data_IF_301941239517
#
_entry.id   IF_301941239517
#
_cell.length_a   1.000
_cell.length_b   1.000
_cell.length_c   1.000
_cell.angle_alpha   90.00
_cell.angle_beta   90.00
_cell.angle_gamma   90.00
#
_symmetry.space_group_name_H-M   'P 1'
#
loop_
_entity.id
_entity.type
_entity.pdbx_description
1 polymer ?
#
# COMPACT_ATOMS: atom_id res chain seq x y z
N UNK A 1 -9.86 -28.68 -6.72
CA UNK A 1 -11.54 -28.54 -6.45
C UNK A 1 -11.35 -26.68 -6.02
N UNK A 2 -12.28 -25.80 -6.70
CA UNK A 2 -12.12 -24.05 -5.99
C UNK A 2 -12.58 -24.27 -4.79
N UNK A 3 -12.12 -23.49 -3.65
CA UNK A 3 -12.71 -23.27 -2.63
C UNK A 3 -13.57 -22.73 -2.92
N UNK A 4 -15.33 -22.80 -2.98
CA UNK A 4 -15.99 -21.83 -2.81
C UNK A 4 -15.80 -21.05 -1.40
N UNK A 5 -15.69 -19.68 -1.64
CA UNK A 5 -15.56 -19.17 -0.22
C UNK A 5 -16.66 -18.69 0.64
N UNK A 6 -16.70 -19.04 1.40
CA UNK A 6 -18.02 -19.06 2.36
C UNK A 6 -18.19 -17.77 3.00
N UNK A 7 -17.31 -17.20 2.86
CA UNK A 7 -16.89 -16.07 2.97
C UNK A 7 -16.66 -15.42 4.17
N UNK A 8 -15.81 -16.18 5.27
CA UNK A 8 -15.31 -16.63 6.79
C UNK A 8 -13.88 -17.57 6.16
N UNK A 9 -12.94 -17.14 5.98
CA UNK A 9 -11.99 -17.86 5.40
C UNK A 9 -11.05 -17.76 6.18
N UNK A 10 -11.03 -19.19 7.34
CA UNK A 10 -10.26 -19.04 8.59
C UNK A 10 -8.70 -18.53 8.56
N UNK A 11 -7.99 -18.28 7.71
CA UNK A 11 -6.93 -17.89 7.49
C UNK A 11 -6.14 -16.25 6.68
N UNK A 12 -7.33 -15.72 5.87
CA UNK A 12 -7.32 -14.76 5.20
C UNK A 12 -9.24 -14.35 5.16
N UNK A 13 -9.13 -13.45 6.44
CA UNK A 13 -10.76 -13.16 6.30
C UNK A 13 -10.46 -11.72 5.29
N UNK A 14 -12.00 -11.21 5.11
CA UNK A 14 -11.68 -10.31 3.68
C UNK A 14 -11.52 -8.67 5.44
N UNK A 15 -11.61 -7.69 4.99
CA UNK A 15 -11.51 -6.26 5.51
C UNK A 15 -12.56 -6.09 6.16
N UNK A 16 -13.96 -6.60 5.99
CA UNK A 16 -15.20 -6.51 6.30
C UNK A 16 -15.62 -7.27 7.43
N UNK A 17 -14.81 -8.70 7.22
CA UNK A 17 -15.35 -9.75 8.39
C UNK A 17 -14.24 -9.26 9.62
N UNK A 18 -13.34 -8.74 9.53
CA UNK A 18 -12.44 -8.13 10.47
C UNK A 18 -13.51 -7.38 11.87
N UNK A 19 -14.12 -6.50 10.94
CA UNK A 19 -14.85 -5.52 11.87
C UNK A 19 -16.80 -5.89 11.71
N UNK A 20 -16.95 -6.72 11.46
CA UNK A 20 -18.43 -6.76 11.65
C UNK A 20 -19.07 -7.21 12.36
N UNK A 21 -18.17 -7.36 13.88
CA UNK A 21 -19.04 -7.39 15.13
C UNK A 21 -18.19 -6.51 15.66
N UNK A 22 -17.77 -5.47 15.34
CA UNK A 22 -17.25 -4.10 15.77
C UNK A 22 -18.48 -3.35 16.53
N UNK A 23 -18.39 -2.60 17.60
CA UNK A 23 -18.92 -1.42 18.03
C UNK A 23 -19.43 -0.30 16.63
N UNK A 24 -20.80 -0.19 16.56
CA UNK A 24 -21.16 1.21 16.03
C UNK A 24 -21.59 2.06 16.44
N UNK A 25 -21.41 2.18 17.49
CA UNK A 25 -20.89 3.65 18.47
C UNK A 25 -19.50 3.41 19.44
N UNK A 26 -18.94 4.62 19.23
CA UNK A 26 -18.09 5.15 19.98
C UNK A 26 -18.18 4.32 21.56
N UNK A 27 -17.17 4.27 22.60
CA UNK A 27 -17.29 3.94 23.71
C UNK A 27 -17.92 4.89 24.76
N UNK A 28 -18.16 5.08 26.09
CA UNK A 28 -18.11 5.96 27.22
C UNK A 28 -16.93 6.89 27.23
N UNK A 29 -15.97 6.34 26.86
CA UNK A 29 -14.58 7.07 27.04
C UNK A 29 -14.17 7.77 25.92
N UNK A 30 -14.49 7.30 24.61
CA UNK A 30 -13.53 7.44 23.55
C UNK A 30 -15.14 7.33 22.33
N UNK A 31 -15.70 8.87 22.36
CA UNK A 31 -16.53 9.45 21.29
C UNK A 31 -16.50 9.09 19.70
N UNK A 32 -15.57 8.96 19.42
CA UNK A 32 -14.67 9.24 18.05
C UNK A 32 -15.70 7.95 16.80
N UNK A 33 -15.90 8.72 15.89
CA UNK A 33 -16.35 7.91 15.26
C UNK A 33 -15.95 6.86 14.29
N UNK A 34 -16.83 5.55 14.57
CA UNK A 34 -16.75 4.22 14.14
C UNK A 34 -16.37 4.01 12.58
N UNK A 35 -15.95 3.14 12.09
CA UNK A 35 -16.01 3.01 10.49
C UNK A 35 -17.57 2.62 10.33
N UNK A 36 -18.48 2.93 11.27
CA UNK A 36 -19.85 2.51 10.60
C UNK A 36 -20.16 4.14 10.56
N UNK A 37 -19.52 4.97 10.82
CA UNK A 37 -19.84 6.18 10.80
C UNK A 37 -19.85 6.93 8.89
N UNK A 38 -18.75 6.16 7.83
CA UNK A 38 -18.82 6.19 6.85
C UNK A 38 -19.47 4.54 6.31
N UNK A 39 -20.92 4.72 5.65
CA UNK A 39 -21.34 3.46 4.91
C UNK A 39 -21.10 3.70 3.56
N UNK A 40 -20.68 4.34 2.62
CA UNK A 40 -19.95 3.71 1.87
C UNK A 40 -18.94 3.14 1.37
N UNK A 41 -17.65 3.68 2.24
CA UNK A 41 -16.70 3.19 2.70
C UNK A 41 -17.20 1.04 3.08
N UNK A 42 -17.83 1.26 3.85
CA UNK A 42 -18.29 -0.34 4.56
C UNK A 42 -18.98 -1.05 3.45
N UNK A 43 -19.79 -0.21 2.68
CA UNK A 43 -20.25 -0.96 1.40
C UNK A 43 -19.06 -1.47 0.43
N UNK A 44 -18.63 -0.55 0.47
CA UNK A 44 -16.98 -0.43 -0.66
C UNK A 44 -16.75 -1.94 -0.16
N UNK A 45 -16.29 -2.64 1.08
CA UNK A 45 -15.67 -3.27 1.36
C UNK A 45 -16.34 -4.53 1.69
N UNK A 46 -17.14 -4.76 1.64
CA UNK A 46 -18.39 -5.66 1.54
C UNK A 46 -18.11 -6.67 0.20
N UNK A 47 -18.03 -5.60 -0.81
CA UNK A 47 -17.83 -5.66 -2.55
C UNK A 47 -16.63 -6.19 -2.63
N UNK A 48 -15.43 -5.15 -2.53
CA UNK A 48 -14.15 -5.47 -2.82
C UNK A 48 -13.25 -6.56 -2.65
N UNK A 49 -13.63 -7.45 -1.12
CA UNK A 49 -12.93 -8.77 -0.73
C UNK A 49 -14.24 -9.78 -1.47
N UNK A 50 -15.10 -9.59 -2.25
CA UNK A 50 -15.47 -10.53 -2.94
C UNK A 50 -14.65 -11.49 -3.98
N UNK A 51 -15.24 -13.06 -3.53
CA UNK A 51 -14.22 -13.20 -4.87
C UNK A 51 -14.85 -13.21 -5.88
N UNK A 52 -13.70 -12.94 -7.24
CA UNK A 52 -14.01 -13.14 -8.61
C UNK A 52 -14.95 -14.23 -8.81
N UNK A 53 -15.76 -14.48 -9.22
CA UNK A 53 -16.82 -15.03 -9.78
C UNK A 53 -16.42 -15.55 -10.98
N UNK A 54 -16.04 -17.24 -11.00
CA UNK A 54 -15.76 -17.76 -12.13
C UNK A 54 -13.89 -17.90 -12.20
N UNK A 55 -13.91 -18.65 -13.61
CA UNK A 55 -12.23 -18.79 -13.52
C UNK A 55 -11.57 -17.55 -13.78
N UNK A 56 -10.56 -17.06 -13.05
CA UNK A 56 -9.85 -15.73 -13.42
C UNK A 56 -9.42 -15.77 -15.22
N UNK A 57 -9.32 -14.69 -15.46
CA UNK A 57 -9.36 -14.86 -17.17
C UNK A 57 -7.98 -15.49 -17.35
N UNK A 58 -7.65 -16.03 -18.20
CA UNK A 58 -5.95 -16.37 -18.58
C UNK A 58 -5.45 -15.30 -18.46
N UNK A 59 -4.03 -15.61 -18.05
CA UNK A 59 -3.11 -14.63 -17.19
C UNK A 59 -3.07 -13.44 -18.68
N UNK A 60 -3.28 -11.75 -18.05
CA UNK A 60 -2.31 -11.19 -18.97
C UNK A 60 -1.03 -11.76 -19.41
N UNK A 61 -0.60 -11.20 -20.30
CA UNK A 61 1.29 -11.84 -20.66
C UNK A 61 2.05 -11.50 -19.63
N UNK A 62 2.78 -12.86 -19.41
CA UNK A 62 3.80 -12.61 -18.38
C UNK A 62 4.26 -11.35 -18.08
N UNK A 63 4.47 -10.59 -16.60
CA UNK A 63 5.26 -9.78 -16.70
C UNK A 63 6.54 -9.63 -17.26
N UNK A 64 6.91 -8.46 -17.94
CA UNK A 64 8.54 -8.50 -18.21
C UNK A 64 9.23 -8.90 -17.27
N UNK A 65 10.09 -9.87 -17.24
CA UNK A 65 11.18 -9.88 -16.68
C UNK A 65 12.00 -8.71 -16.12
N UNK A 66 12.05 -8.27 -14.84
CA UNK A 66 12.54 -7.35 -13.92
C UNK A 66 14.31 -6.91 -14.36
N UNK A 67 15.11 -7.98 -15.48
CA UNK A 67 16.39 -8.03 -15.95
C UNK A 67 15.86 -7.01 -17.57
N UNK A 68 14.93 -7.69 -18.09
CA UNK A 68 14.62 -7.06 -19.22
C UNK A 68 14.20 -5.73 -19.49
N UNK A 69 14.36 -4.73 -18.38
CA UNK A 69 13.96 -3.56 -18.26
C UNK A 69 15.22 -2.66 -18.39
N UNK A 70 15.82 -2.41 -18.95
CA UNK A 70 17.58 -2.16 -18.76
C UNK A 70 17.65 -0.46 -18.47
N UNK A 71 16.55 -0.24 -17.50
CA UNK A 71 16.53 1.75 -17.62
C UNK A 71 16.06 1.74 -16.04
N UNK A 72 16.49 1.52 -14.94
CA UNK A 72 16.21 2.11 -13.58
C UNK A 72 16.47 3.49 -13.96
N UNK A 73 15.52 4.40 -12.69
CA UNK A 73 15.74 5.77 -13.05
C UNK A 73 17.07 5.63 -12.61
N UNK A 74 17.48 7.27 -13.42
CA UNK A 74 18.89 7.51 -13.23
C UNK A 74 19.30 8.94 -13.07
N UNK A 75 19.74 8.92 -11.48
CA UNK A 75 19.79 10.10 -10.84
C UNK A 75 20.40 10.94 -11.47
N UNK A 76 20.06 12.32 -11.79
CA UNK A 76 20.49 13.49 -11.75
C UNK A 76 20.92 14.09 -11.19
N UNK A 77 22.32 14.75 -11.03
CA UNK A 77 23.11 15.74 -9.91
C UNK A 77 22.69 17.01 -10.26
N UNK A 78 22.19 17.35 -8.56
CA UNK A 78 21.62 18.73 -8.02
C UNK A 78 23.06 20.08 -9.08
N UNK A 79 22.14 20.68 -9.76
CA UNK A 79 23.45 21.74 -10.16
C UNK A 79 23.83 22.69 -9.34
N UNK A 80 23.37 22.75 -8.11
CA UNK A 80 23.72 23.90 -7.15
C UNK A 80 24.94 22.59 -6.22
N UNK A 81 24.95 21.37 -6.50
CA UNK A 81 26.12 20.94 -5.90
C UNK A 81 27.29 21.21 -5.90
N UNK A 82 27.45 21.95 -8.07
CA UNK A 82 29.00 22.22 -8.09
C UNK A 82 29.47 23.13 -7.67
N UNK A 83 28.64 24.14 -7.03
CA UNK A 83 29.19 25.51 -6.70
C UNK A 83 28.83 25.56 -5.53
N UNK A 84 29.84 24.81 -4.42
CA UNK A 84 30.00 23.98 -3.25
C UNK A 84 31.40 23.47 -3.25
N UNK A 85 32.36 24.49 -3.69
CA UNK A 85 33.54 24.73 -3.10
C UNK A 85 33.86 25.05 -2.30
N UNK A 86 34.00 24.42 -0.71
CA UNK A 86 33.80 25.16 0.75
C UNK A 86 35.78 25.99 0.64
N UNK A 87 35.53 27.09 0.88
CA UNK A 87 37.11 27.58 0.75
C UNK A 87 37.04 26.91 2.65
N UNK A 88 37.69 25.95 2.98
CA UNK A 88 38.05 25.92 4.13
C UNK A 88 39.28 24.53 4.26
N UNK A 89 40.03 24.48 3.14
CA UNK A 89 41.80 24.20 3.56
C UNK A 89 42.69 24.55 2.94
N UNK A 90 43.28 25.54 3.21
CA UNK A 90 44.17 26.34 3.27
C UNK A 90 45.01 26.64 4.41
N UNK A 91 44.02 27.27 5.35
CA UNK A 91 45.21 27.43 6.93
C UNK A 91 45.75 26.25 7.46
N UNK A 92 45.89 25.82 6.85
CA UNK A 92 47.14 24.21 7.86
C UNK A 92 48.26 23.89 7.32
N UNK A 93 49.03 25.20 6.06
CA UNK A 93 50.41 24.94 5.63
C UNK A 93 51.40 26.08 5.84
N UNK A 94 51.46 26.52 7.09
CA UNK A 94 52.65 26.94 7.34
C UNK A 94 53.10 27.15 8.76
N UNK A 95 54.49 26.34 8.81
CA UNK A 95 55.41 25.95 10.12
C UNK A 95 56.52 26.55 9.47
#
# INVERSE_FOLDING_TARGET
>A
MPVESDGHSRGNPRLYELFENAPKTGTKTNSSPTVWAFPQFVDFLKVAGQPVQGPWPPHQRPRPDPTDEESGPVAVPDPAAETRTDPKTSDRAES
#
